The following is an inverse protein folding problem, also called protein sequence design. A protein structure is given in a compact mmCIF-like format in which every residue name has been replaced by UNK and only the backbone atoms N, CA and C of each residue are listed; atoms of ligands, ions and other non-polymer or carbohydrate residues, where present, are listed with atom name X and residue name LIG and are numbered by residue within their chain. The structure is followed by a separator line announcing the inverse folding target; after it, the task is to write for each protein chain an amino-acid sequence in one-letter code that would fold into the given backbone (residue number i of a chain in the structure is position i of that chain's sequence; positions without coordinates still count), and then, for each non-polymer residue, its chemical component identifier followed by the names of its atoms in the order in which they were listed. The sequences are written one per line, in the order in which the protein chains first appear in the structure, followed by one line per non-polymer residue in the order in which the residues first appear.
data_IF_524432354080
#
_entry.id   IF_524432354080
#
_cell.length_a   1.000
_cell.length_b   1.000
_cell.length_c   1.000
_cell.angle_alpha   90.00
_cell.angle_beta   90.00
_cell.angle_gamma   90.00
#
_symmetry.space_group_name_H-M   'P 1'
#
loop_
_entity.id
_entity.type
_entity.pdbx_description
1 polymer ?
#
# COMPACT_ATOMS: atom_id res chain seq x y z
N UNK A 1 0.55 -27.24 11.58
CA UNK A 1 1.29 -26.62 10.22
C UNK A 1 1.05 -25.00 10.75
N UNK A 2 2.08 -24.64 10.51
CA UNK A 2 1.90 -22.55 10.47
C UNK A 2 1.99 -21.98 9.16
N UNK A 3 1.40 -20.87 9.28
CA UNK A 3 1.15 -19.77 8.24
C UNK A 3 1.84 -18.48 8.56
N UNK A 4 2.06 -17.61 7.25
CA UNK A 4 2.53 -16.32 7.43
C UNK A 4 1.50 -15.59 6.78
N UNK A 5 0.68 -14.72 7.36
CA UNK A 5 -0.15 -14.04 7.00
C UNK A 5 0.61 -12.64 6.83
N UNK A 6 0.96 -11.71 5.71
CA UNK A 6 1.10 -10.09 5.23
C UNK A 6 0.51 -9.64 4.97
N UNK A 7 0.13 -8.73 5.68
CA UNK A 7 -1.00 -7.73 5.43
C UNK A 7 -0.47 -6.03 5.12
N UNK A 8 -0.82 -5.73 4.13
CA UNK A 8 -0.27 -4.09 3.60
C UNK A 8 -1.77 -3.51 3.14
N UNK A 9 -1.29 -2.24 3.33
CA UNK A 9 -2.57 -0.74 3.57
C UNK A 9 -1.96 -0.69 1.85
N UNK A 10 -2.75 -0.16 0.71
CA UNK A 10 -2.64 0.64 -0.34
C UNK A 10 -2.04 2.09 0.06
N UNK A 11 -1.16 2.33 -0.92
CA UNK A 11 -0.32 3.66 -0.39
C UNK A 11 -1.66 4.91 -0.45
N UNK A 12 -0.69 6.42 -0.11
CA UNK A 12 -1.70 7.71 -0.46
C UNK A 12 -2.34 7.49 -1.62
N UNK A 13 -3.85 8.06 -1.18
CA UNK A 13 -4.22 8.36 -2.65
C UNK A 13 -4.88 9.88 -2.76
N UNK A 14 -5.26 10.35 -4.11
CA UNK A 14 -5.29 11.59 -4.29
C UNK A 14 -6.61 12.49 -3.06
N UNK A 15 -7.58 11.39 -2.98
CA UNK A 15 -8.47 11.62 -1.79
C UNK A 15 -8.13 12.14 0.08
N UNK A 16 -7.24 11.03 -0.09
CA UNK A 16 -6.46 11.36 1.34
C UNK A 16 -5.51 12.07 1.54
N UNK A 17 -4.83 12.41 0.67
CA UNK A 17 -4.34 13.79 0.59
C UNK A 17 -4.88 15.17 0.78
N UNK A 18 -6.52 15.07 0.44
CA UNK A 18 -6.99 16.04 0.55
C UNK A 18 -8.13 15.71 1.79
N UNK A 19 -7.96 15.01 2.60
CA UNK A 19 -8.85 14.57 3.64
C UNK A 19 -10.31 14.34 3.39
N UNK A 20 -10.23 14.13 2.01
CA UNK A 20 -12.06 13.55 1.46
C UNK A 20 -12.22 11.92 2.14
N UNK A 21 -13.53 12.04 2.09
CA UNK A 21 -13.89 10.66 2.23
C UNK A 21 -14.33 10.17 1.27
N UNK A 22 -13.50 8.73 0.86
CA UNK A 22 -13.50 7.88 -0.21
C UNK A 22 -14.43 6.67 -0.24
N UNK A 23 -15.11 6.40 0.83
CA UNK A 23 -15.75 4.78 0.62
C UNK A 23 -15.55 4.28 -0.54
N UNK A 24 -16.36 3.88 -1.16
CA UNK A 24 -16.40 2.79 -2.15
C UNK A 24 -15.84 3.07 -4.08
N UNK A 25 -15.58 4.45 -3.92
CA UNK A 25 -15.00 5.34 -4.96
C UNK A 25 -13.81 4.98 -5.43
N UNK A 26 -13.58 4.25 -6.82
CA UNK A 26 -11.94 3.69 -6.99
C UNK A 26 -11.12 5.20 -7.36
N UNK A 27 -10.25 5.31 -6.17
CA UNK A 27 -9.21 6.76 -6.86
C UNK A 27 -8.33 6.41 -6.72
N UNK A 28 -7.12 7.30 -7.57
CA UNK A 28 -5.89 7.08 -7.92
C UNK A 28 -4.90 6.92 -6.76
N UNK A 29 -4.23 6.22 -6.71
CA UNK A 29 -2.53 6.92 -6.13
C UNK A 29 -2.50 8.07 -6.56
N UNK A 30 -1.67 8.88 -5.37
CA UNK A 30 -0.93 9.56 -6.02
C UNK A 30 0.44 9.65 -5.88
N UNK A 31 1.46 10.44 -6.28
CA UNK A 31 2.83 10.10 -6.59
C UNK A 31 3.75 9.35 -5.46
N UNK A 32 2.84 9.58 -4.09
CA UNK A 32 3.53 8.96 -2.84
C UNK A 32 3.23 8.41 -2.77
N UNK A 33 2.21 8.02 -3.17
CA UNK A 33 1.30 6.71 -2.64
C UNK A 33 2.01 5.18 -3.86
N UNK A 34 2.19 5.92 -4.80
CA UNK A 34 3.09 4.79 -6.27
C UNK A 34 4.37 4.23 -4.57
N UNK A 35 5.32 5.42 -4.78
CA UNK A 35 6.51 5.28 -4.25
C UNK A 35 6.53 4.50 -2.59
N UNK A 36 5.54 4.96 -1.96
CA UNK A 36 4.79 3.92 -0.98
C UNK A 36 4.83 2.15 -0.90
N UNK A 37 4.46 1.99 -2.10
CA UNK A 37 4.03 1.21 -2.74
C UNK A 37 5.49 0.42 -3.58
N UNK A 38 6.31 0.71 -4.00
CA UNK A 38 7.39 0.57 -4.67
C UNK A 38 8.53 0.04 -3.30
N UNK A 39 8.65 0.91 -1.83
CA UNK A 39 9.45 0.97 -1.11
C UNK A 39 8.65 -0.25 -0.04
N UNK A 40 7.29 -0.35 0.16
CA UNK A 40 7.00 -2.06 0.31
C UNK A 40 7.34 -3.07 -0.35
N UNK A 41 7.54 -2.87 -1.54
CA UNK A 41 7.43 -4.18 -2.18
C UNK A 41 9.54 -4.19 -1.77
N UNK A 42 10.64 -3.06 -2.05
CA UNK A 42 11.79 -3.60 -1.59
C UNK A 42 11.82 -3.86 -0.44
N UNK A 43 11.21 -3.65 0.72
CA UNK A 43 10.99 -4.06 2.27
C UNK A 43 10.38 -5.58 2.59
N UNK A 44 9.80 -5.96 1.50
CA UNK A 44 9.45 -7.08 1.71
C UNK A 44 10.90 -8.17 0.82
N UNK A 45 11.09 -8.08 -0.41
CA UNK A 45 12.35 -8.60 -0.91
C UNK A 45 13.31 -8.66 0.32
N UNK A 46 13.69 -7.56 0.83
CA UNK A 46 14.85 -7.21 1.59
C UNK A 46 14.61 -8.32 3.03
N UNK A 47 13.61 -8.52 3.43
CA UNK A 47 12.88 -9.23 4.71
C UNK A 47 12.77 -11.02 3.98
N UNK A 48 13.07 -11.26 2.54
CA UNK A 48 12.87 -12.69 2.74
C UNK A 48 11.44 -12.85 2.75
N UNK A 49 10.38 -11.83 2.68
CA UNK A 49 8.64 -12.08 3.01
C UNK A 49 8.16 -11.83 1.32
N UNK A 50 8.36 -13.51 0.51
CA UNK A 50 7.42 -13.52 -0.64
C UNK A 50 6.18 -14.03 -0.35
N UNK A 51 5.09 -13.25 -1.10
CA UNK A 51 3.86 -13.61 -1.11
C UNK A 51 3.38 -15.20 -1.82
#
# INVERSE_FOLDING_TARGET
MTAKLILLRHGESEWNAKNLFTGWVDVDLNEKGVDEAKKGAQLLKAEGLLP
#
